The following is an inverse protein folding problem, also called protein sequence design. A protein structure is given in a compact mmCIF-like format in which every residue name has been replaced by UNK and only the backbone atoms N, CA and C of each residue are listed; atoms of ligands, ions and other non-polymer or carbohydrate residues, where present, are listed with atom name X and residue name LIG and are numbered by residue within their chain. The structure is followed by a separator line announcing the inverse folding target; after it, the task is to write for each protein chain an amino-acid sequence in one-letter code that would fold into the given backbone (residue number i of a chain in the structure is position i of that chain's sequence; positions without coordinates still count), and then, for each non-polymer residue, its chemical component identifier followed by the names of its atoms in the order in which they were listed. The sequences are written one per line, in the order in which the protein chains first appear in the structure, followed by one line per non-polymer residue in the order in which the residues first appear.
data_IF_460613888813
#
_entry.id   IF_460613888813
#
_cell.length_a   1.000
_cell.length_b   1.000
_cell.length_c   1.000
_cell.angle_alpha   90.00
_cell.angle_beta   90.00
_cell.angle_gamma   90.00
#
_symmetry.space_group_name_H-M   'P 1'
#
loop_
_entity.id
_entity.type
_entity.pdbx_description
1 polymer ?
#
# COMPACT_ATOMS: atom_id res chain seq x y z
N UNK A 1 -10.79 3.55 -6.03
CA UNK A 1 -10.98 4.09 -4.65
C UNK A 1 -10.96 5.87 -4.94
N UNK A 2 -11.40 6.35 -4.06
CA UNK A 2 -11.15 7.78 -3.98
C UNK A 2 -10.46 7.99 -2.87
N UNK A 3 -9.18 8.64 -2.68
CA UNK A 3 -8.06 8.56 -1.36
C UNK A 3 -8.79 9.38 -0.68
N UNK A 4 -8.44 9.17 0.42
CA UNK A 4 -9.34 9.86 1.42
C UNK A 4 -8.57 10.54 2.57
N UNK A 5 -7.28 10.65 2.24
CA UNK A 5 -6.34 11.50 3.05
C UNK A 5 -5.65 10.24 4.51
N UNK A 6 -5.81 9.00 3.88
CA UNK A 6 -5.81 8.30 4.85
C UNK A 6 -5.15 7.28 4.36
N UNK A 7 -4.09 6.16 5.26
CA UNK A 7 -3.85 5.01 4.43
C UNK A 7 -4.57 3.58 4.60
N UNK A 8 -5.80 3.47 5.46
CA UNK A 8 -6.42 2.62 5.92
C UNK A 8 -6.89 1.50 4.39
N UNK A 9 -7.70 2.58 3.47
CA UNK A 9 -8.52 1.66 2.64
C UNK A 9 -7.22 1.47 1.19
N UNK A 10 -6.16 2.02 1.67
CA UNK A 10 -4.71 1.05 0.69
C UNK A 10 -4.16 0.63 1.21
N UNK A 11 -4.47 0.17 2.44
CA UNK A 11 -3.48 -1.23 3.19
C UNK A 11 -3.82 -2.14 2.97
N UNK A 12 -5.66 -2.27 2.78
CA UNK A 12 -6.70 -3.23 2.85
C UNK A 12 -6.87 -3.47 1.65
N UNK A 13 -6.20 -2.55 0.19
CA UNK A 13 -6.33 -3.27 -0.78
C UNK A 13 -4.73 -3.84 -1.05
N UNK A 14 -3.66 -3.52 -0.46
CA UNK A 14 -2.12 -4.13 -0.61
C UNK A 14 -2.47 -5.40 0.50
N UNK A 15 -3.22 -5.53 1.60
CA UNK A 15 -3.58 -7.06 1.80
C UNK A 15 -4.53 -7.72 1.10
N UNK A 16 -5.56 -7.69 0.44
CA UNK A 16 -5.92 -8.40 -0.46
C UNK A 16 -5.25 -9.06 -1.66
N UNK A 17 -4.21 -7.87 -2.20
CA UNK A 17 -3.17 -8.21 -3.30
C UNK A 17 -2.12 -9.46 -2.48
N UNK A 18 -2.05 -9.36 -1.61
CA UNK A 18 -0.65 -10.50 -0.92
C UNK A 18 -1.83 -11.55 -0.75
N UNK A 19 -2.73 -11.62 -0.53
CA UNK A 19 -3.35 -13.04 -0.49
C UNK A 19 -3.46 -13.75 -1.82
N UNK A 20 -4.24 -12.89 -2.82
CA UNK A 20 -4.19 -13.10 -4.03
C UNK A 20 -3.19 -13.70 -4.50
N UNK A 21 -1.79 -13.49 -4.51
CA UNK A 21 -0.30 -13.05 -5.01
C UNK A 21 0.34 -14.39 -3.71
N UNK A 22 -0.54 -14.92 -2.84
CA UNK A 22 0.30 -15.87 -1.99
C UNK A 22 1.46 -15.17 -0.87
N UNK A 23 1.82 -14.19 -1.14
CA UNK A 23 2.86 -12.61 -0.26
C UNK A 23 2.39 -13.14 1.12
N UNK A 24 3.81 -12.64 1.69
CA UNK A 24 2.98 -12.68 3.08
C UNK A 24 4.56 -11.16 3.60
N UNK A 25 3.93 -10.72 4.75
CA UNK A 25 5.19 -9.70 5.27
C UNK A 25 6.53 -9.91 5.39
N UNK A 26 7.31 -11.09 5.36
CA UNK A 26 8.11 -11.55 4.93
C UNK A 26 9.07 -11.37 3.61
N UNK A 27 8.39 -11.42 2.97
CA UNK A 27 8.31 -11.40 1.51
C UNK A 27 8.59 -9.45 1.01
N UNK A 28 7.96 -8.63 1.69
CA UNK A 28 7.93 -7.34 1.75
C UNK A 28 9.60 -7.07 2.54
N UNK A 29 9.44 -7.80 3.59
CA UNK A 29 10.71 -7.39 3.87
C UNK A 29 12.46 -8.07 3.59
N UNK A 30 12.10 -9.06 2.66
CA UNK A 30 13.25 -10.04 1.69
C UNK A 30 13.72 -8.64 0.68
N UNK A 31 12.66 -8.32 0.08
CA UNK A 31 12.75 -7.82 -1.12
C UNK A 31 12.99 -5.93 -1.12
N UNK A 32 12.59 -5.92 0.37
CA UNK A 32 12.93 -4.11 0.43
C UNK A 32 13.88 -3.86 1.57
N UNK A 33 14.74 -4.65 2.52
CA UNK A 33 15.48 -4.49 3.07
C UNK A 33 14.88 -4.28 4.70
N UNK A 34 13.54 -3.95 4.62
CA UNK A 34 13.14 -3.05 5.49
C UNK A 34 12.78 -4.15 6.96
N UNK A 35 12.98 -3.74 8.17
CA UNK A 35 12.47 -4.60 9.25
C UNK A 35 11.50 -4.94 9.60
N UNK A 36 10.42 -6.18 10.30
CA UNK A 36 9.81 -6.13 10.16
C UNK A 36 8.88 -5.66 11.22
N UNK A 37 9.32 -4.96 12.47
CA UNK A 37 8.53 -3.61 12.89
C UNK A 37 8.13 -2.82 11.68
N UNK A 38 8.66 -2.27 10.65
CA UNK A 38 8.36 -1.25 9.88
C UNK A 38 7.30 -1.46 8.94
N UNK A 39 7.68 -2.63 7.95
CA UNK A 39 6.42 -3.42 7.35
C UNK A 39 5.20 -3.84 8.50
N UNK A 40 4.92 -3.88 9.98
CA UNK A 40 3.87 -4.40 10.56
C UNK A 40 3.18 -2.85 10.46
N UNK A 41 4.31 -2.28 10.90
CA UNK A 41 3.98 -0.29 11.36
C UNK A 41 3.00 0.40 10.56
N UNK A 42 3.33 -0.08 8.86
CA UNK A 42 2.69 0.22 7.56
C UNK A 42 1.59 -0.50 7.30
N UNK A 43 1.60 -1.62 7.80
CA UNK A 43 0.48 -2.40 7.32
C UNK A 43 -0.67 -2.41 8.42
N UNK A 44 -0.23 -2.09 9.61
CA UNK A 44 -1.35 -1.98 10.34
C UNK A 44 -1.93 -0.18 10.97
N UNK A 45 -1.72 0.49 9.52
CA UNK A 45 -1.75 1.64 9.59
C UNK A 45 -1.19 2.81 10.67
N UNK A 46 -0.28 2.21 11.48
CA UNK A 46 0.76 3.06 12.28
C UNK A 46 1.52 4.15 11.80
N UNK A 47 1.70 4.32 10.36
CA UNK A 47 2.71 4.97 9.48
C UNK A 47 1.51 6.05 8.82
N UNK A 48 1.21 7.07 9.82
CA UNK A 48 0.94 8.43 8.90
C UNK A 48 1.41 8.48 7.38
N UNK A 49 0.57 8.54 6.05
CA UNK A 49 0.57 9.11 5.41
C UNK A 49 1.93 8.71 4.51
N UNK A 50 2.50 7.75 4.05
CA UNK A 50 3.17 6.92 3.32
C UNK A 50 3.54 7.53 2.15
N UNK A 51 4.68 7.90 1.69
CA UNK A 51 5.46 8.49 0.25
C UNK A 51 4.95 7.36 -0.69
N UNK A 52 4.25 8.12 -1.93
CA UNK A 52 4.03 7.24 -2.97
C UNK A 52 5.29 6.04 -3.56
N UNK A 53 6.96 6.94 -3.15
CA UNK A 53 7.95 5.88 -3.18
C UNK A 53 7.73 4.64 -2.00
N UNK A 54 7.11 4.44 -1.00
CA UNK A 54 7.19 3.81 0.08
C UNK A 54 6.34 2.64 -0.49
N UNK A 55 4.72 3.15 -1.20
CA UNK A 55 3.92 2.31 -1.71
C UNK A 55 4.01 1.78 -2.84
N UNK A 56 5.04 1.82 -3.76
CA UNK A 56 5.66 1.48 -4.93
C UNK A 56 6.38 0.30 -4.18
N UNK A 57 7.66 0.54 -3.29
CA UNK A 57 8.35 -0.26 -3.03
C UNK A 57 7.67 -1.21 -2.48
N UNK A 58 6.07 -1.28 -1.80
CA UNK A 58 5.59 -2.47 -1.36
C UNK A 58 4.92 -3.13 -2.13
N UNK A 59 4.12 -2.54 -3.35
CA UNK A 59 3.46 -3.25 -4.72
C UNK A 59 4.78 -3.75 -5.46
N UNK A 60 5.50 -3.28 -5.52
CA UNK A 60 6.84 -3.95 -6.51
C UNK A 60 7.08 -5.39 -5.45
N UNK A 61 7.37 -5.29 -4.26
CA UNK A 61 7.28 -6.59 -3.75
C UNK A 61 6.84 -7.69 -3.37
N UNK A 62 5.35 -7.23 -3.75
CA UNK A 62 4.17 -8.20 -3.77
C UNK A 62 3.94 -8.64 -5.32
N UNK A 63 4.43 -8.15 -6.43
CA UNK A 63 4.47 -8.64 -7.89
C UNK A 63 3.26 -7.83 -8.51
N UNK A 64 3.38 -6.67 -8.01
CA UNK A 64 1.73 -5.56 -8.41
C UNK A 64 1.84 -4.16 -8.92
N UNK A 65 1.30 -3.46 -10.05
CA UNK A 65 1.42 -2.31 -10.03
C UNK A 65 0.88 -1.04 -9.13
N UNK A 66 1.87 -0.04 -8.75
CA UNK A 66 1.08 0.71 -8.30
C UNK A 66 0.49 1.87 -9.53
N UNK A 67 -1.02 1.54 -9.50
CA UNK A 67 -1.37 3.00 -10.38
C UNK A 67 -2.06 3.73 -9.79
N UNK A 68 -1.80 5.33 -10.24
CA UNK A 68 -2.46 6.54 -9.61
C UNK A 68 -3.56 7.29 -10.96
N UNK A 69 -4.50 7.99 -10.73
CA UNK A 69 -5.40 8.70 -11.85
C UNK A 69 -5.46 9.74 -11.40
N UNK A 70 -5.95 10.66 -11.74
CA UNK A 70 -6.48 12.22 -11.81
C UNK A 70 -7.64 11.89 -12.33
N UNK A 71 -8.67 12.46 -11.81
CA UNK A 71 -9.99 12.30 -12.00
C UNK A 71 -10.73 13.97 -11.46
N UNK A 72 -11.39 14.61 -12.36
CA UNK A 72 -12.02 15.35 -12.38
C UNK A 72 -13.39 15.47 -11.18
N UNK A 73 -13.37 16.48 -10.04
CA UNK A 73 -14.39 16.47 -9.10
C UNK A 73 -15.73 16.48 -9.58
N UNK A 74 -16.31 15.82 -9.18
CA UNK A 74 -17.99 15.42 -9.90
C UNK A 74 -18.57 16.71 -9.13
N UNK A 75 -19.27 17.86 -9.88
CA UNK A 75 -20.51 18.85 -9.31
C UNK A 75 -21.40 18.09 -8.75
N UNK A 76 -21.65 18.17 -7.58
CA UNK A 76 -22.63 17.35 -7.18
C UNK A 76 -24.21 18.92 -7.40
N UNK A 77 -24.65 18.66 -7.85
CA UNK A 77 -26.38 19.29 -8.17
C UNK A 77 -26.73 18.86 -7.30
#
# INVERSE_FOLDING_TARGET
MKYKGNIEDITLLIKHAMLDKDKRQKDICNSTGWSKGTVSNLLNNRTDNPSLKILLQVCDAIDCDLMIDIVPRKEEN
#
